data_IF_228790855410
#
_entry.id   IF_228790855410
#
_cell.length_a   1.000
_cell.length_b   1.000
_cell.length_c   1.000
_cell.angle_alpha   90.00
_cell.angle_beta   90.00
_cell.angle_gamma   90.00
#
_symmetry.space_group_name_H-M   'P 1'
#
loop_
_entity.id
_entity.type
_entity.pdbx_description
1 polymer ?
#
# COMPACT_ATOMS: atom_id res chain seq x y z
N UNK A 1 12.32 -18.87 1.23
CA UNK A 1 11.04 -18.24 2.52
C UNK A 1 11.67 -17.57 3.21
N UNK A 2 11.71 -15.97 3.39
CA UNK A 2 12.26 -15.38 4.29
C UNK A 2 12.00 -15.44 5.76
N UNK A 3 12.86 -16.26 6.62
CA UNK A 3 12.59 -16.22 7.82
C UNK A 3 11.90 -15.09 8.58
N UNK A 4 11.19 -15.41 9.20
CA UNK A 4 10.13 -14.17 10.15
C UNK A 4 10.99 -13.50 10.97
N UNK A 5 12.48 -13.08 10.69
CA UNK A 5 13.08 -11.78 11.17
C UNK A 5 13.01 -10.93 11.31
N UNK A 6 12.10 -10.49 9.52
CA UNK A 6 11.64 -9.01 9.24
C UNK A 6 10.52 -8.62 10.57
N UNK A 7 10.05 -9.13 11.48
CA UNK A 7 9.16 -9.14 12.62
C UNK A 7 9.75 -8.86 13.96
N UNK A 8 11.20 -9.23 13.69
CA UNK A 8 12.11 -8.57 15.26
C UNK A 8 12.43 -7.59 15.37
N UNK A 9 12.15 -6.73 16.23
CA UNK A 9 12.63 -5.78 16.77
C UNK A 9 11.29 -4.65 16.38
N UNK A 10 11.78 -3.64 16.63
CA UNK A 10 10.90 -2.59 16.61
C UNK A 10 10.03 -2.07 15.48
N UNK A 11 9.11 -2.97 15.34
CA UNK A 11 7.81 -3.17 13.92
C UNK A 11 7.29 -2.09 13.92
N UNK A 12 6.73 -1.36 14.59
CA UNK A 12 6.04 -0.49 14.75
C UNK A 12 6.52 1.09 14.51
N UNK A 13 8.14 1.02 15.24
CA UNK A 13 8.73 2.25 14.73
C UNK A 13 9.29 2.23 12.95
N UNK A 14 9.16 0.92 12.30
CA UNK A 14 9.41 0.86 10.90
C UNK A 14 8.39 1.46 10.30
N UNK A 15 7.01 0.84 10.45
CA UNK A 15 5.89 1.27 10.26
C UNK A 15 5.64 2.54 9.59
N UNK A 16 6.11 3.55 11.12
CA UNK A 16 5.82 4.53 10.78
C UNK A 16 6.50 5.72 10.08
N UNK A 17 8.21 5.43 10.05
CA UNK A 17 9.14 5.38 9.25
C UNK A 17 8.49 5.46 7.53
N UNK A 18 8.70 4.29 7.34
CA UNK A 18 7.84 3.68 6.01
C UNK A 18 6.77 4.59 5.59
N UNK A 19 5.51 4.78 6.43
CA UNK A 19 4.49 5.35 6.08
C UNK A 19 5.08 6.89 5.94
N UNK A 20 5.56 7.65 6.81
CA UNK A 20 6.56 8.97 6.28
C UNK A 20 7.24 8.67 4.85
N UNK A 21 7.80 8.17 4.98
CA UNK A 21 8.78 7.81 3.56
C UNK A 21 7.57 7.92 2.17
N UNK A 22 7.02 7.49 2.65
CA UNK A 22 5.50 7.68 1.54
C UNK A 22 4.91 8.72 1.24
N UNK A 23 5.11 9.86 2.35
CA UNK A 23 4.73 10.87 2.26
C UNK A 23 3.19 10.97 2.73
N UNK A 24 2.80 10.04 3.42
CA UNK A 24 1.78 9.73 4.76
C UNK A 24 2.11 11.03 6.06
N UNK A 25 0.91 11.78 6.18
CA UNK A 25 1.33 12.45 7.61
C UNK A 25 0.94 11.23 8.75
N UNK A 26 0.32 10.30 8.71
CA UNK A 26 -0.54 9.67 9.87
C UNK A 26 -0.68 8.27 8.94
N UNK A 27 -0.66 7.12 10.04
CA UNK A 27 -1.48 5.86 9.63
C UNK A 27 -2.15 5.51 9.07
N UNK A 28 -3.04 6.76 9.53
CA UNK A 28 -4.86 6.63 9.49
C UNK A 28 -4.81 7.07 7.74
N UNK A 29 -4.30 8.00 7.46
CA UNK A 29 -4.37 8.49 5.94
C UNK A 29 -3.88 7.16 5.53
N UNK A 30 -2.65 6.70 5.31
CA UNK A 30 -2.21 5.59 4.80
C UNK A 30 -3.33 4.40 4.77
N UNK A 31 -3.74 4.05 6.07
CA UNK A 31 -4.90 2.76 6.29
C UNK A 31 -5.89 3.03 4.73
N UNK A 32 -6.22 4.48 4.89
CA UNK A 32 -7.37 4.73 4.39
C UNK A 32 -7.61 4.69 2.55
N UNK A 33 -5.62 4.63 2.30
CA UNK A 33 -5.59 4.59 0.64
C UNK A 33 -5.85 3.11 0.74
N UNK A 34 -4.94 2.30 1.48
CA UNK A 34 -4.77 0.68 1.65
C UNK A 34 -5.93 -0.13 1.25
N UNK A 35 -6.96 0.74 2.01
CA UNK A 35 -8.81 0.20 1.92
C UNK A 35 -9.32 0.41 1.00
N UNK A 36 -9.04 1.89 0.01
CA UNK A 36 -9.66 2.34 -1.16
C UNK A 36 -8.87 1.70 -1.97
N UNK A 37 -8.08 0.97 -1.81
CA UNK A 37 -7.21 0.22 -2.95
C UNK A 37 -7.70 -1.50 -3.39
N UNK A 38 -7.53 -2.08 -2.11
CA UNK A 38 -8.31 -3.10 -1.96
C UNK A 38 -10.16 -3.06 -2.54
N UNK A 39 -11.04 -2.05 -2.08
CA UNK A 39 -12.17 -1.71 -2.86
C UNK A 39 -11.90 -1.78 -4.19
N UNK A 40 -10.97 -0.74 -4.86
CA UNK A 40 -11.35 -1.17 -6.23
C UNK A 40 -10.53 -2.41 -7.24
N UNK A 41 -9.68 -2.91 -6.31
CA UNK A 41 -9.33 -4.15 -6.99
C UNK A 41 -10.78 -5.52 -6.70
N UNK A 42 -11.91 -5.25 -5.72
CA UNK A 42 -12.51 -6.06 -5.37
C UNK A 42 -13.80 -5.86 -6.94
N UNK A 43 -13.77 -4.44 -6.68
CA UNK A 43 -14.98 -3.81 -7.85
C UNK A 43 -14.11 -4.26 -9.04
N UNK A 44 -12.96 -4.23 -9.15
CA UNK A 44 -12.09 -4.47 -10.73
C UNK A 44 -11.20 -5.86 -10.71
N UNK A 45 -11.55 -6.38 -10.63
CA UNK A 45 -10.53 -7.89 -10.07
C UNK A 45 -9.20 -7.60 -11.63
N UNK A 46 -7.96 -7.60 -10.95
CA UNK A 46 -7.17 -7.34 -11.97
C UNK A 46 -7.20 -8.96 -12.91
N UNK A 47 -6.64 -8.85 -14.06
CA UNK A 47 -6.44 -9.92 -14.96
C UNK A 47 -5.09 -10.92 -14.67
N UNK A 48 -5.81 -12.37 -14.74
CA UNK A 48 -4.98 -13.54 -14.31
C UNK A 48 -3.61 -13.33 -14.28
N UNK A 49 -2.82 -13.37 -13.40
CA UNK A 49 -1.16 -13.62 -13.29
C UNK A 49 -0.59 -11.73 -13.14
N UNK A 50 -1.40 -11.10 -12.71
CA UNK A 50 -0.96 -9.40 -12.23
C UNK A 50 -0.48 -9.68 -11.23
N UNK A 51 0.72 -9.31 -10.65
CA UNK A 51 1.43 -8.70 -9.42
C UNK A 51 1.41 -7.28 -9.29
N UNK A 52 1.19 -6.66 -8.41
CA UNK A 52 1.82 -5.51 -8.38
C UNK A 52 2.85 -5.41 -8.07
N UNK A 53 3.66 -4.79 -8.90
CA UNK A 53 5.14 -4.54 -8.59
C UNK A 53 5.30 -3.40 -7.47
N UNK A 54 4.49 -2.22 -6.89
CA UNK A 54 4.44 -1.78 -6.05
C UNK A 54 3.28 -0.63 -5.74
N UNK A 55 3.03 0.56 -4.75
CA UNK A 55 2.55 1.20 -4.78
C UNK A 55 1.64 2.21 -6.17
N UNK A 56 2.94 2.29 -6.73
CA UNK A 56 2.63 2.97 -8.51
C UNK A 56 2.52 2.18 -9.51
N UNK A 57 2.19 0.96 -9.44
CA UNK A 57 1.37 0.01 -10.78
C UNK A 57 0.23 0.54 -11.40
N UNK A 58 0.52 0.50 -12.56
CA UNK A 58 0.29 1.40 -13.60
C UNK A 58 -1.52 1.11 -13.31
N UNK A 59 -1.74 0.04 -13.10
CA UNK A 59 -2.97 -0.79 -12.42
C UNK A 59 -3.86 0.00 -11.68
N UNK A 60 -3.04 0.36 -10.81
CA UNK A 60 -3.18 0.76 -9.06
C UNK A 60 -3.58 2.43 -9.27
N UNK A 61 -2.59 3.09 -9.86
CA UNK A 61 -2.96 4.23 -10.59
C UNK A 61 -4.41 4.62 -11.41
N UNK A 62 -4.49 3.59 -11.79
CA UNK A 62 -5.54 3.92 -12.96
C UNK A 62 -7.24 3.40 -12.27
N UNK A 63 -6.77 3.19 -10.94
CA UNK A 63 -8.00 3.19 -10.02
C UNK A 63 -8.40 4.16 -8.94
N UNK A 64 -6.78 4.53 -8.68
CA UNK A 64 -6.57 5.11 -7.60
C UNK A 64 -5.72 6.73 -7.44
N UNK A 65 -6.42 7.98 -8.44
CA UNK A 65 -5.80 8.98 -8.61
C UNK A 65 -5.57 9.12 -6.79
N UNK A 66 -3.98 9.94 -7.10
CA UNK A 66 -3.89 10.43 -5.75
C UNK A 66 -4.49 11.54 -5.70
N UNK A 67 -5.34 11.63 -4.73
CA UNK A 67 -6.45 12.96 -4.40
C UNK A 67 -5.40 13.94 -4.37
N UNK A 68 -5.00 14.78 -5.46
CA UNK A 68 -4.04 15.85 -4.85
C UNK A 68 -5.10 16.90 -4.23
N UNK A 69 -4.09 17.14 -2.92
CA UNK A 69 -5.13 18.38 -2.17
C UNK A 69 -4.32 19.88 -2.46
#
# INVERSE_FOLDING_TARGET
MSNGSAWQGNVKARLYERVRERGYDSLTAFKERADKAGDALLATPPPPGWRPLGPDDELLRTHLPDEEV
#
